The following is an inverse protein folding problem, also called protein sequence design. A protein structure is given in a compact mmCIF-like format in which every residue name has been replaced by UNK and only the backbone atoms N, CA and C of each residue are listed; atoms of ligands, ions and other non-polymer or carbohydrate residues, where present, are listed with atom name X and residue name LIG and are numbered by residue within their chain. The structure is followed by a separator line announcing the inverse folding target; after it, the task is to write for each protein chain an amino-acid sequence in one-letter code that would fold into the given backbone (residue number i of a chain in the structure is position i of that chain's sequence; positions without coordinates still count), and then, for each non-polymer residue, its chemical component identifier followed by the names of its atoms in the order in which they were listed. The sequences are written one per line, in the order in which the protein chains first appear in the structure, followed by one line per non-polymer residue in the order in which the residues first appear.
data_IF_198189773442
#
_entry.id   IF_198189773442
#
_cell.length_a   1.000
_cell.length_b   1.000
_cell.length_c   1.000
_cell.angle_alpha   90.00
_cell.angle_beta   90.00
_cell.angle_gamma   90.00
#
_symmetry.space_group_name_H-M   'P 1'
#
loop_
_entity.id
_entity.type
_entity.pdbx_description
1 polymer ?
#
# COMPACT_ATOMS: atom_id res chain seq x y z
N UNK A 1 17.75 52.01 32.08
CA UNK A 1 18.37 50.77 32.71
C UNK A 1 19.82 50.67 33.03
N UNK A 2 20.20 50.09 34.47
CA UNK A 2 21.59 49.81 34.19
C UNK A 2 22.13 48.98 33.71
N UNK A 3 23.40 49.15 32.44
CA UNK A 3 23.65 48.02 31.81
C UNK A 3 24.65 46.87 32.95
N UNK A 4 24.16 45.56 32.37
CA UNK A 4 24.91 44.48 33.12
C UNK A 4 26.55 44.70 33.15
N UNK A 5 27.24 44.59 33.70
CA UNK A 5 28.65 44.22 33.99
C UNK A 5 29.08 43.20 32.71
N UNK A 6 30.26 43.04 32.58
CA UNK A 6 30.68 41.93 31.16
C UNK A 6 30.81 40.90 32.41
N UNK A 7 31.14 40.84 33.41
CA UNK A 7 31.81 40.04 34.46
C UNK A 7 30.34 39.14 34.59
N UNK A 8 29.24 39.98 34.80
CA UNK A 8 27.51 39.60 35.34
C UNK A 8 27.17 38.72 34.36
N UNK A 9 27.21 39.43 32.93
CA UNK A 9 27.08 38.78 31.80
C UNK A 9 27.74 37.00 31.12
N UNK A 10 29.22 37.26 31.87
CA UNK A 10 29.86 36.09 31.42
C UNK A 10 29.53 34.95 32.52
N UNK A 11 29.36 35.02 33.82
CA UNK A 11 28.61 33.98 34.61
C UNK A 11 27.08 33.85 34.56
N UNK A 12 26.89 34.62 33.79
CA UNK A 12 25.09 34.33 32.87
C UNK A 12 25.62 33.04 32.22
N UNK A 13 26.30 33.26 31.06
CA UNK A 13 26.91 32.08 30.21
C UNK A 13 27.14 31.27 30.28
N UNK A 14 28.60 30.67 31.76
CA UNK A 14 28.57 29.88 32.00
C UNK A 14 27.70 28.98 32.50
N UNK A 15 26.63 30.12 33.31
CA UNK A 15 25.61 28.94 33.86
C UNK A 15 24.76 28.62 33.12
N UNK A 16 24.43 28.84 32.05
CA UNK A 16 23.26 28.56 30.85
C UNK A 16 24.16 27.60 30.09
N UNK A 17 25.73 27.42 29.66
CA UNK A 17 26.54 25.99 29.81
C UNK A 17 26.18 24.80 30.18
N UNK A 18 26.17 25.42 31.60
CA UNK A 18 25.59 24.04 32.91
C UNK A 18 24.05 23.70 32.43
N UNK A 19 23.24 24.34 31.65
CA UNK A 19 21.91 23.55 31.62
C UNK A 19 21.35 23.74 32.80
N UNK A 20 21.60 24.84 33.44
CA UNK A 20 20.92 25.35 34.71
C UNK A 20 19.27 26.39 33.72
N UNK A 21 18.41 26.18 34.66
CA UNK A 21 17.31 26.73 34.29
C UNK A 21 16.91 28.46 34.62
N UNK A 22 17.03 29.07 34.03
CA UNK A 22 16.72 30.55 34.20
C UNK A 22 16.36 31.19 35.60
N UNK A 23 15.43 30.18 36.19
CA UNK A 23 14.68 30.09 37.87
C UNK A 23 15.82 30.30 38.51
N UNK A 24 16.52 29.18 38.24
CA UNK A 24 18.27 28.84 39.29
C UNK A 24 19.27 30.04 39.09
N UNK A 25 19.37 30.44 38.05
CA UNK A 25 20.11 31.61 37.54
C UNK A 25 19.80 32.83 38.46
N UNK A 26 18.12 32.72 38.17
CA UNK A 26 17.99 33.81 38.99
C UNK A 26 18.08 34.16 40.56
N UNK A 27 17.87 32.99 41.18
CA UNK A 27 18.18 32.46 42.58
C UNK A 27 19.50 32.96 42.89
N UNK A 28 20.44 32.47 41.85
CA UNK A 28 21.64 32.35 42.20
C UNK A 28 22.40 33.70 41.88
N UNK A 29 22.08 34.37 40.69
CA UNK A 29 22.52 35.76 40.78
C UNK A 29 21.77 37.39 41.27
N UNK A 30 20.71 36.92 42.18
CA UNK A 30 19.66 37.78 42.11
C UNK A 30 19.44 39.14 40.64
N UNK A 31 19.58 38.62 39.87
CA UNK A 31 18.99 39.30 38.97
C UNK A 31 17.59 38.60 38.13
N UNK A 32 16.55 39.75 37.35
CA UNK A 32 15.50 39.49 37.05
C UNK A 32 15.67 38.19 35.60
N UNK A 33 14.79 37.13 36.12
CA UNK A 33 14.42 36.24 35.17
C UNK A 33 14.31 36.70 33.47
N UNK A 34 13.52 37.65 33.48
CA UNK A 34 13.21 38.36 32.43
C UNK A 34 14.94 38.54 31.49
N UNK A 35 15.69 39.26 32.20
CA UNK A 35 16.79 39.87 31.67
C UNK A 35 17.63 38.51 31.07
N UNK A 36 17.84 37.52 32.22
CA UNK A 36 18.90 36.35 31.77
C UNK A 36 17.90 35.51 30.62
N UNK A 37 17.00 35.63 30.62
CA UNK A 37 15.74 35.10 29.28
C UNK A 37 16.26 35.92 27.80
N UNK A 38 16.29 37.15 27.77
CA UNK A 38 16.75 37.70 26.94
C UNK A 38 18.43 37.74 26.91
N UNK A 39 19.05 37.74 27.62
CA UNK A 39 20.71 37.46 27.61
C UNK A 39 20.97 35.88 26.80
N UNK A 40 19.75 35.35 27.18
CA UNK A 40 19.90 33.67 26.43
C UNK A 40 19.35 33.70 25.26
N UNK A 41 18.77 34.43 24.91
CA UNK A 41 18.26 34.80 23.65
C UNK A 41 18.80 35.10 22.97
N UNK A 42 19.58 36.16 23.03
CA UNK A 42 20.54 37.25 22.35
C UNK A 42 22.24 36.50 22.27
N UNK A 43 22.26 35.88 23.32
CA UNK A 43 23.85 35.37 23.16
C UNK A 43 23.91 33.65 23.31
N UNK A 44 22.78 33.35 23.20
CA UNK A 44 22.94 31.51 23.34
C UNK A 44 21.48 31.09 22.32
N UNK A 45 21.58 31.54 21.19
CA UNK A 45 20.61 31.00 20.33
C UNK A 45 20.76 29.43 20.07
N UNK A 46 21.66 29.04 20.18
CA UNK A 46 21.54 27.83 19.91
C UNK A 46 21.17 26.61 21.02
N UNK A 47 21.27 27.50 21.87
CA UNK A 47 20.70 26.53 23.51
C UNK A 47 18.77 25.91 23.14
N UNK A 48 19.33 24.30 23.52
CA UNK A 48 17.58 23.98 23.13
C UNK A 48 16.66 24.30 24.18
N UNK A 49 15.58 24.83 23.63
CA UNK A 49 14.26 25.44 24.50
C UNK A 49 13.64 23.87 25.05
N UNK A 50 13.13 24.08 26.52
CA UNK A 50 12.10 22.83 27.20
C UNK A 50 10.89 22.77 25.60
N UNK A 51 10.54 21.36 25.64
CA UNK A 51 9.62 20.94 25.00
C UNK A 51 8.18 21.37 25.99
N UNK A 52 7.71 22.62 25.78
CA UNK A 52 6.53 23.12 26.59
C UNK A 52 5.41 22.75 25.60
N UNK A 53 4.28 22.34 26.83
CA UNK A 53 3.20 22.02 25.74
C UNK A 53 2.13 21.11 27.07
N UNK A 54 0.81 20.97 26.79
CA UNK A 54 0.33 19.95 27.20
C UNK A 54 0.29 18.53 27.00
N UNK A 55 0.25 17.74 28.00
CA UNK A 55 0.71 16.29 27.91
C UNK A 55 -0.71 15.78 26.63
N UNK A 56 -0.16 15.05 25.81
CA UNK A 56 -1.97 14.69 24.78
C UNK A 56 -2.59 14.01 25.63
N UNK A 57 -3.56 13.85 25.20
CA UNK A 57 -4.62 12.79 26.27
C UNK A 57 -4.43 11.53 25.35
N UNK A 58 -4.08 11.41 24.06
CA UNK A 58 -3.79 10.30 23.27
C UNK A 58 -2.58 9.88 23.09
N UNK A 59 -2.30 8.63 24.01
CA UNK A 59 -0.74 8.17 23.89
C UNK A 59 -0.32 7.79 22.35
N UNK A 60 0.96 7.74 22.31
CA UNK A 60 1.59 6.72 20.96
C UNK A 60 1.22 5.38 21.17
N UNK A 61 0.70 4.36 22.19
CA UNK A 61 0.30 3.09 22.10
C UNK A 61 -0.62 3.21 21.87
N UNK A 62 -1.90 4.23 22.05
CA UNK A 62 -3.24 4.01 21.56
C UNK A 62 -3.48 3.93 20.10
N UNK A 63 -2.16 4.79 19.57
CA UNK A 63 -2.17 5.20 18.25
C UNK A 63 -1.36 4.08 17.53
N UNK A 64 -0.49 3.50 18.08
CA UNK A 64 0.20 1.77 17.64
C UNK A 64 -1.22 0.73 17.36
N UNK A 65 -1.94 0.82 18.18
CA UNK A 65 -2.87 0.25 19.07
C UNK A 65 -4.08 0.06 17.67
N UNK A 66 -4.38 1.24 17.45
CA UNK A 66 -4.96 2.23 16.29
C UNK A 66 -5.23 1.73 15.05
N UNK A 67 -3.78 1.69 14.66
CA UNK A 67 -2.89 1.57 13.16
C UNK A 67 -3.30 -0.46 13.23
N UNK A 68 -2.95 -0.85 13.81
CA UNK A 68 -2.91 -2.07 14.12
C UNK A 68 -4.46 -2.78 14.05
N UNK A 69 -5.30 -2.26 14.67
CA UNK A 69 -6.81 -2.93 14.05
C UNK A 69 -7.29 -2.36 13.14
N UNK A 70 -6.42 -1.06 12.60
CA UNK A 70 -6.96 -0.78 10.81
C UNK A 70 -6.13 -1.96 10.21
N UNK A 71 -4.96 -1.77 10.20
CA UNK A 71 -3.82 -2.80 9.25
C UNK A 71 -4.70 -4.43 9.35
N UNK A 72 -4.87 -4.44 10.39
CA UNK A 72 -5.84 -6.31 10.48
C UNK A 72 -7.17 -6.04 9.91
N UNK A 73 -7.50 -5.60 9.65
CA UNK A 73 -9.35 -5.32 9.10
C UNK A 73 -9.94 -5.29 9.81
N UNK A 74 -9.77 -4.89 11.11
CA UNK A 74 -10.73 -5.17 12.12
C UNK A 74 -12.20 -3.85 12.17
N UNK A 75 -11.17 -2.53 11.92
CA UNK A 75 -12.48 -1.44 11.93
C UNK A 75 -11.35 -0.90 10.62
N UNK A 76 -12.58 0.15 10.01
CA UNK A 76 -12.47 0.94 8.98
C UNK A 76 -12.29 2.37 8.94
N UNK A 77 -13.08 2.86 10.18
CA UNK A 77 -13.32 4.41 10.06
C UNK A 77 -12.80 5.18 11.47
N UNK A 78 -12.26 6.18 11.61
CA UNK A 78 -11.98 6.77 12.83
C UNK A 78 -13.16 7.03 14.13
N UNK A 79 -14.73 6.25 13.47
CA UNK A 79 -15.28 6.45 14.50
C UNK A 79 -15.34 5.05 15.45
N UNK A 80 -15.15 4.10 14.43
CA UNK A 80 -15.12 2.60 15.47
C UNK A 80 -13.41 2.59 15.77
N UNK A 81 -12.60 3.41 15.54
CA UNK A 81 -11.36 3.09 16.07
C UNK A 81 -11.37 4.34 17.77
N UNK A 82 -12.31 5.38 17.64
CA UNK A 82 -13.04 6.07 18.85
C UNK A 82 -13.34 4.88 19.57
N UNK A 83 -14.36 4.11 19.42
CA UNK A 83 -15.49 3.77 20.02
C UNK A 83 -14.31 2.26 20.98
N UNK A 84 -13.47 1.90 20.03
CA UNK A 84 -11.90 0.53 20.24
C UNK A 84 -11.01 1.25 21.45
N UNK A 85 -10.93 2.44 21.53
CA UNK A 85 -10.02 2.84 22.30
C UNK A 85 -10.88 3.30 23.50
N UNK A 86 -11.36 3.86 23.59
CA UNK A 86 -13.13 3.97 24.65
C UNK A 86 -13.17 3.21 25.61
N UNK A 87 -13.56 1.89 25.19
CA UNK A 87 -13.14 1.05 26.26
C UNK A 87 -12.29 0.69 26.89
N UNK A 88 -11.11 0.96 26.50
CA UNK A 88 -9.84 1.29 27.57
C UNK A 88 -9.34 2.95 28.28
N UNK A 89 -10.29 3.80 28.26
CA UNK A 89 -9.63 4.74 28.78
C UNK A 89 -11.46 5.56 29.63
N UNK A 90 -10.43 5.91 30.57
CA UNK A 90 -11.75 6.71 31.13
C UNK A 90 -12.48 8.15 30.74
N UNK A 91 -12.01 8.38 30.13
CA UNK A 91 -12.05 9.86 28.95
C UNK A 91 -12.45 9.29 27.85
N UNK A 92 -13.91 10.44 27.19
CA UNK A 92 -14.48 10.12 26.01
C UNK A 92 -13.49 10.85 24.72
N UNK A 93 -12.99 10.11 23.60
CA UNK A 93 -11.85 10.53 22.85
C UNK A 93 -12.79 11.02 21.60
N UNK A 94 -12.56 12.48 21.46
CA UNK A 94 -13.49 12.74 19.79
C UNK A 94 -12.57 12.23 18.90
N UNK A 95 -13.96 11.92 17.91
CA UNK A 95 -13.02 11.14 16.42
C UNK A 95 -11.99 11.75 15.69
N UNK A 96 -12.22 13.48 15.76
CA UNK A 96 -11.59 14.23 15.20
C UNK A 96 -10.10 14.15 15.88
N UNK A 97 -9.93 14.04 17.35
CA UNK A 97 -8.71 13.58 17.86
C UNK A 97 -7.86 12.10 17.15
N UNK A 98 -8.58 11.36 17.20
CA UNK A 98 -8.43 10.26 16.35
C UNK A 98 -7.47 10.32 15.03
N UNK A 99 -8.49 10.92 14.44
CA UNK A 99 -8.44 11.01 12.83
C UNK A 99 -6.70 11.84 12.31
N UNK A 100 -6.53 13.12 13.49
CA UNK A 100 -5.64 14.27 13.96
C UNK A 100 -4.43 13.83 13.82
N UNK A 101 -4.27 12.39 14.72
CA UNK A 101 -3.44 11.45 15.13
C UNK A 101 -2.93 10.09 14.01
N UNK A 102 -3.74 9.95 13.33
CA UNK A 102 -3.61 8.76 12.22
C UNK A 102 -3.27 9.96 11.23
N UNK A 103 -3.75 11.07 10.86
CA UNK A 103 -3.18 11.56 9.66
C UNK A 103 -1.39 11.95 10.32
N UNK A 104 -0.64 12.79 11.44
CA UNK A 104 0.02 12.69 11.68
C UNK A 104 1.16 11.14 11.65
N UNK A 105 0.29 10.05 11.58
CA UNK A 105 1.57 9.04 11.51
C UNK A 105 1.76 8.87 10.05
N UNK A 106 0.59 9.61 9.19
CA UNK A 106 1.08 9.22 7.51
C UNK A 106 -0.49 8.54 7.12
N UNK A 107 -1.36 8.37 7.73
CA UNK A 107 -2.55 7.38 7.09
C UNK A 107 -3.19 8.70 6.57
N UNK A 108 -3.70 7.91 4.89
CA UNK A 108 -4.46 8.81 4.21
C UNK A 108 -5.95 7.81 4.10
N UNK A 109 -7.22 8.68 4.02
CA UNK A 109 -8.32 7.97 3.83
C UNK A 109 -8.22 7.73 2.13
N UNK A 110 -9.00 6.35 1.77
CA UNK A 110 -8.80 5.83 0.41
C UNK A 110 -10.22 5.36 -0.01
N UNK A 111 -10.28 6.01 -0.91
CA UNK A 111 -11.76 5.41 -1.11
C UNK A 111 -11.78 4.20 -2.01
N UNK A 112 -12.60 3.23 -1.44
CA UNK A 112 -12.54 1.47 -1.97
C UNK A 112 -12.92 1.00 -3.44
N UNK A 113 -12.43 0.97 -4.14
CA UNK A 113 -12.51 0.62 -5.78
C UNK A 113 -13.73 -0.43 -6.05
N UNK A 114 -14.92 0.06 -6.62
CA UNK A 114 -16.29 -1.15 -6.71
C UNK A 114 -15.73 -2.15 -7.15
N UNK A 115 -16.18 -3.62 -7.36
CA UNK A 115 -15.41 -4.60 -8.18
C UNK A 115 -16.82 -5.91 -7.83
N UNK A 116 -17.09 -5.88 -8.75
CA UNK A 116 -18.04 -7.51 -8.64
C UNK A 116 -17.99 -8.50 -7.63
N UNK A 117 -18.91 -8.75 -6.86
CA UNK A 117 -18.64 -9.86 -5.88
C UNK A 117 -18.59 -10.82 -6.85
N UNK A 118 -17.50 -11.51 -6.13
CA UNK A 118 -17.07 -13.11 -6.39
C UNK A 118 -17.93 -13.98 -5.50
N UNK A 119 -18.51 -14.88 -5.78
CA UNK A 119 -19.05 -15.84 -5.05
C UNK A 119 -18.22 -16.66 -5.00
N UNK A 120 -18.48 -17.58 -4.30
CA UNK A 120 -17.69 -19.49 -3.87
C UNK A 120 -17.74 -19.52 -5.13
N UNK A 121 -19.09 -19.71 -6.02
CA UNK A 121 -19.04 -20.21 -7.02
C UNK A 121 -17.96 -20.04 -8.22
N UNK A 122 -18.01 -18.23 -8.39
CA UNK A 122 -17.13 -17.81 -9.43
C UNK A 122 -15.40 -18.47 -9.01
N UNK A 123 -15.02 -18.41 -7.96
CA UNK A 123 -13.73 -18.61 -7.44
C UNK A 123 -13.48 -20.16 -7.81
N UNK A 124 -14.48 -21.10 -7.88
CA UNK A 124 -14.53 -22.45 -7.95
C UNK A 124 -14.13 -22.92 -9.20
N UNK A 125 -15.37 -22.17 -10.45
CA UNK A 125 -15.26 -22.43 -11.85
C UNK A 125 -13.92 -21.82 -12.28
N UNK A 126 -13.31 -20.15 -11.78
CA UNK A 126 -11.95 -20.13 -12.11
C UNK A 126 -10.60 -21.13 -11.77
N UNK A 127 -10.85 -21.24 -10.37
CA UNK A 127 -10.18 -22.23 -10.09
C UNK A 127 -9.72 -23.31 -10.84
N UNK A 128 -11.50 -24.23 -11.03
CA UNK A 128 -11.08 -25.41 -11.99
C UNK A 128 -10.65 -25.04 -13.53
N UNK A 129 -10.95 -24.36 -14.13
CA UNK A 129 -10.35 -23.37 -15.23
C UNK A 129 -9.15 -23.45 -15.56
N UNK A 130 -8.12 -23.25 -14.46
CA UNK A 130 -7.01 -22.64 -14.38
C UNK A 130 -6.17 -24.76 -14.01
N UNK A 131 -6.96 -25.58 -13.59
CA UNK A 131 -6.21 -26.79 -13.39
C UNK A 131 -6.46 -27.50 -14.44
N UNK A 132 -7.55 -27.06 -15.10
CA UNK A 132 -7.64 -27.83 -16.50
C UNK A 132 -6.81 -27.28 -17.34
N UNK A 133 -6.43 -26.42 -17.64
CA UNK A 133 -5.17 -25.26 -18.74
C UNK A 133 -3.88 -26.25 -18.09
N UNK A 134 -3.59 -26.27 -16.26
CA UNK A 134 -2.24 -26.90 -16.01
C UNK A 134 -2.01 -28.52 -16.56
N UNK A 135 -3.22 -29.13 -16.40
CA UNK A 135 -3.13 -30.79 -16.65
C UNK A 135 -3.57 -30.63 -18.21
N UNK A 136 -5.05 -31.25 -18.53
CA UNK A 136 -5.33 -31.10 -19.84
C UNK A 136 -4.54 -30.76 -21.00
N UNK A 137 -4.27 -29.56 -20.84
CA UNK A 137 -3.89 -28.78 -21.59
C UNK A 137 -2.25 -29.20 -22.44
N UNK A 138 -1.69 -28.91 -20.80
CA UNK A 138 -0.45 -29.66 -21.47
C UNK A 138 -0.40 -31.00 -21.78
N UNK A 139 -1.12 -32.15 -21.15
CA UNK A 139 -0.84 -33.19 -21.51
C UNK A 139 -1.52 -33.37 -23.55
N UNK A 140 -2.30 -32.59 -23.76
CA UNK A 140 -2.86 -32.88 -25.09
C UNK A 140 -1.37 -32.20 -25.88
N UNK A 141 -0.97 -31.28 -25.24
CA UNK A 141 -0.17 -30.41 -26.45
C UNK A 141 1.27 -31.59 -26.57
N UNK A 142 1.70 -32.17 -25.28
CA UNK A 142 2.64 -33.53 -25.38
C UNK A 142 2.08 -34.81 -26.31
N UNK A 143 0.90 -35.05 -26.08
CA UNK A 143 0.57 -35.93 -27.28
C UNK A 143 0.56 -35.65 -28.59
N UNK A 144 0.14 -34.19 -29.10
CA UNK A 144 0.28 -33.47 -30.67
C UNK A 144 1.97 -33.66 -30.83
N UNK A 145 2.54 -33.62 -29.66
CA UNK A 145 4.32 -32.75 -30.01
C UNK A 145 4.33 -31.33 -30.82
N UNK A 146 2.95 -30.73 -29.69
CA UNK A 146 3.45 -29.22 -30.06
C UNK A 146 3.87 -28.49 -28.84
N UNK A 147 4.43 -27.30 -28.96
CA UNK A 147 5.07 -26.05 -28.29
C UNK A 147 3.78 -25.11 -28.29
N UNK A 148 3.86 -24.13 -26.73
CA UNK A 148 3.06 -23.36 -26.48
C UNK A 148 3.39 -22.26 -27.63
N UNK A 149 4.83 -22.24 -28.57
CA UNK A 149 4.76 -21.30 -29.46
C UNK A 149 4.18 -21.35 -30.54
N UNK A 150 4.17 -23.05 -30.80
CA UNK A 150 3.65 -23.17 -32.20
C UNK A 150 2.05 -23.23 -32.27
N UNK A 151 1.13 -22.48 -31.44
CA UNK A 151 0.15 -22.39 -31.26
C UNK A 151 -0.61 -21.11 -30.47
N UNK A 152 -1.66 -20.81 -31.11
CA UNK A 152 -2.27 -19.68 -30.96
C UNK A 152 -3.50 -20.41 -29.87
N UNK A 153 -4.18 -19.75 -28.64
CA UNK A 153 -4.84 -20.02 -27.89
C UNK A 153 -6.05 -19.42 -28.05
N UNK A 154 -7.32 -19.79 -28.65
CA UNK A 154 -8.28 -18.97 -28.85
C UNK A 154 -9.23 -19.55 -27.76
N UNK A 155 -10.15 -18.08 -26.71
CA UNK A 155 -11.00 -18.08 -25.69
C UNK A 155 -12.03 -17.44 -26.11
N UNK A 156 -13.45 -17.47 -25.14
CA UNK A 156 -14.29 -16.59 -24.88
C UNK A 156 -14.19 -15.08 -23.94
N UNK A 157 -14.72 -15.06 -23.95
CA UNK A 157 -14.54 -13.56 -22.85
C UNK A 157 -15.31 -14.03 -21.41
N UNK A 158 -15.58 -15.47 -21.32
CA UNK A 158 -16.58 -15.37 -20.07
C UNK A 158 -15.44 -14.74 -19.14
N UNK A 159 -16.41 -14.56 -17.64
CA UNK A 159 -15.50 -14.06 -16.54
C UNK A 159 -14.18 -15.12 -16.20
N UNK A 160 -14.27 -16.49 -16.11
CA UNK A 160 -13.30 -17.68 -15.59
C UNK A 160 -12.31 -17.01 -16.52
N UNK A 161 -12.47 -17.08 -18.18
CA UNK A 161 -11.40 -17.22 -18.70
C UNK A 161 -10.46 -15.62 -18.93
N UNK A 162 -11.21 -14.88 -18.77
CA UNK A 162 -10.69 -13.55 -18.36
C UNK A 162 -10.38 -13.00 -17.16
N UNK A 163 -10.31 -14.05 -16.38
CA UNK A 163 -9.81 -13.77 -14.79
C UNK A 163 -8.18 -13.33 -14.81
N UNK A 164 -7.90 -13.07 -13.25
CA UNK A 164 -6.68 -12.76 -13.11
C UNK A 164 -5.72 -13.86 -13.14
N UNK A 165 -6.37 -15.24 -12.18
CA UNK A 165 -5.87 -16.61 -12.65
C UNK A 165 -5.16 -16.91 -13.92
N UNK A 166 -6.36 -17.00 -14.74
CA UNK A 166 -5.99 -17.50 -16.12
C UNK A 166 -5.35 -16.52 -16.74
N UNK A 167 -5.22 -15.43 -17.23
CA UNK A 167 -4.33 -14.54 -17.28
C UNK A 167 -2.85 -15.11 -17.46
N UNK A 168 -2.75 -14.23 -15.79
CA UNK A 168 -1.53 -15.00 -15.02
C UNK A 168 -0.96 -15.89 -15.26
N UNK A 169 -1.51 -17.36 -15.73
CA UNK A 169 -1.36 -18.94 -16.14
C UNK A 169 -0.91 -18.64 -17.37
N UNK A 170 -1.82 -18.35 -18.51
CA UNK A 170 -0.69 -18.16 -20.06
C UNK A 170 0.34 -16.98 -20.15
N UNK A 171 0.37 -16.29 -19.24
CA UNK A 171 1.61 -15.21 -19.18
C UNK A 171 2.93 -16.21 -18.74
N UNK A 172 2.22 -16.95 -17.70
CA UNK A 172 3.82 -17.26 -17.30
C UNK A 172 4.09 -18.75 -18.28
N UNK A 173 3.20 -19.06 -18.92
CA UNK A 173 3.52 -20.34 -20.09
C UNK A 173 3.41 -20.13 -21.64
N UNK A 174 4.18 -18.83 -21.45
CA UNK A 174 4.22 -17.92 -22.66
C UNK A 174 3.39 -18.50 -24.01
N UNK A 175 2.17 -18.58 -23.36
CA UNK A 175 0.93 -18.57 -24.66
C UNK A 175 0.49 -17.48 -25.35
N UNK A 176 -0.01 -17.34 -26.80
CA UNK A 176 -0.68 -16.43 -27.19
C UNK A 176 -1.50 -16.77 -27.10
N UNK A 177 -2.52 -15.76 -26.75
CA UNK A 177 -4.26 -16.00 -26.62
C UNK A 177 -4.98 -15.12 -27.23
N UNK A 178 -5.51 -15.42 -27.83
CA UNK A 178 -6.97 -14.78 -28.80
C UNK A 178 -7.90 -14.71 -28.42
N UNK A 179 -8.39 -13.49 -27.84
CA UNK A 179 -10.09 -13.92 -27.50
C UNK A 179 -11.16 -13.01 -28.29
N UNK A 180 -11.78 -14.37 -28.26
CA UNK A 180 -13.05 -14.67 -29.55
C UNK A 180 -14.01 -13.45 -28.82
N UNK A 181 -14.42 -12.58 -29.97
CA UNK A 181 -15.41 -11.64 -29.46
C UNK A 181 -14.59 -10.11 -28.51
N UNK A 182 -14.09 -9.52 -29.60
CA UNK A 182 -13.82 -8.07 -29.69
C UNK A 182 -13.83 -7.14 -30.61
N UNK A 183 -14.53 -8.24 -31.83
CA UNK A 183 -14.85 -7.88 -33.39
C UNK A 183 -16.40 -7.74 -34.06
N UNK A 184 -16.72 -6.18 -34.11
CA UNK A 184 -18.09 -6.04 -34.32
C UNK A 184 -17.62 -5.91 -36.23
N UNK A 185 -17.28 -6.63 -36.10
CA UNK A 185 -17.06 -6.90 -38.42
C UNK A 185 -17.07 -8.01 -38.69
N UNK A 186 -17.54 -8.15 -39.97
CA UNK A 186 -17.53 -9.55 -40.82
C UNK A 186 -16.34 -9.91 -40.94
N UNK A 187 -15.19 -8.92 -41.02
CA UNK A 187 -14.08 -9.07 -42.04
C UNK A 187 -12.55 -9.88 -41.37
N UNK A 188 -13.17 -10.20 -39.76
CA UNK A 188 -11.82 -10.83 -39.06
C UNK A 188 -12.63 -12.26 -38.64
N UNK A 189 -13.42 -12.74 -39.20
CA UNK A 189 -14.11 -13.89 -39.05
C UNK A 189 -13.52 -14.92 -40.13
N UNK A 190 -13.36 -14.60 -41.76
CA UNK A 190 -13.13 -14.80 -42.98
C UNK A 190 -11.31 -14.79 -43.13
N UNK A 191 -10.49 -13.67 -41.86
CA UNK A 191 -9.19 -14.32 -41.52
C UNK A 191 -9.06 -15.45 -40.70
N UNK A 192 -9.42 -15.31 -40.04
CA UNK A 192 -9.94 -16.86 -38.68
C UNK A 192 -9.93 -17.96 -40.01
N UNK A 193 -11.19 -18.12 -40.84
CA UNK A 193 -11.29 -18.87 -41.59
C UNK A 193 -10.16 -19.22 -42.54
N UNK A 194 -9.52 -18.07 -43.26
CA UNK A 194 -8.73 -18.52 -43.85
C UNK A 194 -7.17 -19.11 -43.32
N UNK A 195 -7.15 -18.81 -42.36
CA UNK A 195 -5.93 -19.24 -41.53
C UNK A 195 -6.15 -20.50 -41.31
N UNK A 196 -7.62 -21.26 -40.45
CA UNK A 196 -7.58 -22.55 -40.16
C UNK A 196 -7.68 -23.13 -41.37
N UNK A 197 -7.92 -22.62 -42.64
CA UNK A 197 -7.88 -23.42 -43.89
C UNK A 197 -6.47 -23.83 -44.35
N UNK A 198 -5.31 -22.69 -44.18
CA UNK A 198 -4.24 -23.06 -44.22
C UNK A 198 -3.34 -23.59 -43.67
N UNK A 199 -3.63 -23.64 -42.03
CA UNK A 199 -3.15 -24.90 -41.20
C UNK A 199 -3.19 -26.40 -41.52
N UNK A 200 -5.09 -26.20 -42.15
CA UNK A 200 -5.26 -27.50 -42.80
C UNK A 200 -4.66 -28.22 -43.92
N UNK A 201 -4.35 -27.25 -44.85
CA UNK A 201 -3.34 -27.34 -45.70
C UNK A 201 -1.91 -28.03 -45.34
N UNK A 202 -1.16 -27.53 -44.58
CA UNK A 202 -0.32 -27.79 -44.27
C UNK A 202 -0.05 -29.32 -44.08
N UNK A 203 -1.24 -29.47 -43.00
CA UNK A 203 -1.13 -30.62 -42.62
C UNK A 203 -1.48 -32.30 -43.69
N UNK A 204 -1.96 -31.86 -44.97
CA UNK A 204 -2.16 -32.85 -46.13
C UNK A 204 -0.99 -33.07 -46.58
N UNK A 205 -0.03 -32.43 -46.30
CA UNK A 205 1.19 -32.70 -47.40
C UNK A 205 2.31 -33.94 -46.62
N UNK A 206 2.11 -34.55 -45.64
CA UNK A 206 2.63 -35.82 -44.78
C UNK A 206 2.39 -37.10 -45.18
N UNK A 207 1.51 -37.11 -45.76
CA UNK A 207 1.02 -38.47 -46.05
C UNK A 207 1.31 -38.99 -47.72
N UNK A 208 2.51 -39.03 -47.61
CA UNK A 208 3.54 -40.32 -48.97
C UNK A 208 4.15 -40.85 -48.61
N UNK A 209 4.48 -41.93 -48.52
CA UNK A 209 5.46 -43.04 -48.94
C UNK A 209 5.50 -43.88 -47.58
N UNK A 210 5.61 -44.94 -46.97
CA UNK A 210 5.87 -46.11 -47.42
C UNK A 210 4.82 -47.50 -47.13
N UNK A 211 4.65 -48.14 -48.20
CA UNK A 211 4.38 -49.65 -48.19
C UNK A 211 5.50 -50.36 -47.87
N UNK A 212 5.98 -51.31 -47.43
CA UNK A 212 6.64 -52.51 -47.24
C UNK A 212 6.47 -53.68 -45.93
#
# INVERSE_FOLDING_TARGET
MKSLSVAQTNQIITLLEQQQSTCQIAAYTGLNHSTISQIRSKLCPDLQKSSGGHPSLVTSTDMCHAIQFISTGKVENAVQVTKALQDIKTHPISSQTVHRHLKKSGMKAVVKKKHPLLSKRHRKEWLDFAVILEDELQQSLEYFNKSPEDILFQQDNDPKHTSRKAKNWFEDHDYEVMNIYGFTSKESWQSILNHQRDCRALGESGEGMGED
#
